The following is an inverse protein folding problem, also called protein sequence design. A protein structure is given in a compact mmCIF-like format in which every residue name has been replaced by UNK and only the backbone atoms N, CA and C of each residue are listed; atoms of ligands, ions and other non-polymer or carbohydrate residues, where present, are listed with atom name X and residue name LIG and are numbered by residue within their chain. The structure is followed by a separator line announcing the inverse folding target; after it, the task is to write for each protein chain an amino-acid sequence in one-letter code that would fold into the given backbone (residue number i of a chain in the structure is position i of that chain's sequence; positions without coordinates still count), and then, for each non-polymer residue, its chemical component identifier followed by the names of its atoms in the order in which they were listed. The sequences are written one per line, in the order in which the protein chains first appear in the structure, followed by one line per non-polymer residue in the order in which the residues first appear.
data_IF_462456644583
#
_entry.id   IF_462456644583
#
_cell.length_a   1.000
_cell.length_b   1.000
_cell.length_c   1.000
_cell.angle_alpha   90.00
_cell.angle_beta   90.00
_cell.angle_gamma   90.00
#
_symmetry.space_group_name_H-M   'P 1'
#
loop_
_entity.id
_entity.type
_entity.pdbx_description
1 polymer ?
#
# COMPACT_ATOMS: atom_id res chain seq x y z
N UNK A 1 9.07 14.38 -24.27
CA UNK A 1 9.98 14.37 -23.70
C UNK A 1 10.33 14.91 -23.17
N UNK A 2 10.12 15.24 -20.98
CA UNK A 2 10.02 16.06 -20.61
C UNK A 2 11.82 16.74 -20.49
N UNK A 3 12.17 17.78 -19.82
CA UNK A 3 13.03 17.97 -19.51
C UNK A 3 13.73 17.41 -18.74
N UNK A 4 14.95 16.67 -18.74
CA UNK A 4 15.63 15.47 -17.64
C UNK A 4 15.59 17.02 -16.23
N UNK A 5 15.31 17.21 -15.46
CA UNK A 5 15.42 18.46 -14.58
C UNK A 5 16.97 17.62 -13.74
N UNK A 6 18.31 17.64 -14.20
CA UNK A 6 19.25 17.20 -12.96
C UNK A 6 19.18 17.96 -12.14
N UNK A 7 19.07 17.27 -10.99
CA UNK A 7 18.69 17.81 -9.73
C UNK A 7 20.49 17.02 -9.39
N UNK A 8 21.70 18.13 -9.09
CA UNK A 8 22.91 17.78 -8.64
C UNK A 8 23.71 16.84 -9.36
N UNK A 9 23.23 17.08 -10.78
CA UNK A 9 23.94 16.16 -11.95
C UNK A 9 23.13 14.68 -12.28
N UNK A 10 22.21 14.65 -11.77
CA UNK A 10 21.90 13.27 -11.38
C UNK A 10 20.09 13.47 -11.72
N UNK A 11 19.57 12.88 -12.54
CA UNK A 11 18.30 13.02 -12.81
C UNK A 11 17.22 12.78 -11.86
N UNK A 12 16.17 12.74 -11.97
CA UNK A 12 14.75 12.86 -11.02
C UNK A 12 14.04 11.41 -10.33
N UNK A 13 15.01 10.64 -11.71
CA UNK A 13 14.45 8.99 -11.07
C UNK A 13 15.21 8.56 -10.34
N UNK A 14 16.54 8.72 -10.28
CA UNK A 14 17.32 7.98 -9.79
C UNK A 14 17.52 8.58 -7.99
N UNK A 15 17.45 9.93 -7.95
CA UNK A 15 16.68 10.32 -6.82
C UNK A 15 16.01 9.93 -6.30
N UNK A 16 14.54 9.81 -7.04
CA UNK A 16 13.32 9.25 -6.30
C UNK A 16 13.58 7.69 -5.92
N UNK A 17 14.65 6.89 -6.82
CA UNK A 17 14.91 5.32 -6.35
C UNK A 17 15.64 5.28 -5.02
N UNK A 18 16.47 6.40 -5.30
CA UNK A 18 17.12 6.45 -3.76
C UNK A 18 16.83 6.75 -1.94
N UNK A 19 15.29 7.89 -2.40
CA UNK A 19 14.30 8.34 -1.91
C UNK A 19 13.50 6.79 -1.30
N UNK A 20 13.42 5.93 -2.47
CA UNK A 20 12.43 4.89 -1.92
C UNK A 20 13.05 3.54 -1.32
N UNK A 21 14.53 2.96 -2.04
CA UNK A 21 15.34 2.62 -1.06
C UNK A 21 15.69 2.52 0.44
N UNK A 22 15.74 4.32 0.78
CA UNK A 22 16.10 4.22 1.89
C UNK A 22 14.67 4.17 2.92
N UNK A 23 13.41 4.31 2.37
CA UNK A 23 11.99 4.10 2.70
C UNK A 23 11.80 2.30 2.74
N UNK A 24 12.45 1.70 2.10
CA UNK A 24 12.49 0.33 2.46
C UNK A 24 13.31 -0.39 3.14
N UNK A 25 14.47 0.55 3.68
CA UNK A 25 15.39 0.12 4.48
C UNK A 25 14.27 0.21 5.68
N UNK A 26 13.74 1.58 6.09
CA UNK A 26 13.21 1.80 7.06
C UNK A 26 12.24 0.86 7.39
N UNK A 27 11.40 0.48 6.33
CA UNK A 27 10.17 -0.80 6.55
C UNK A 27 11.01 -1.95 6.80
N UNK A 28 12.02 -2.59 6.40
CA UNK A 28 12.12 -3.98 6.77
C UNK A 28 13.21 -3.68 8.50
N UNK A 29 13.51 -2.87 8.52
CA UNK A 29 13.92 -2.36 9.77
C UNK A 29 13.14 -2.03 11.21
N UNK A 30 11.96 -1.96 10.79
CA UNK A 30 11.01 -1.51 11.54
C UNK A 30 10.23 -2.93 12.11
N UNK A 31 10.07 -4.21 11.08
CA UNK A 31 9.34 -5.51 11.13
C UNK A 31 10.28 -5.88 11.69
N UNK A 32 12.16 -5.97 11.36
CA UNK A 32 13.14 -6.51 11.50
C UNK A 32 13.44 -6.47 13.43
N UNK A 33 13.26 -5.14 13.89
CA UNK A 33 12.95 -4.51 14.99
C UNK A 33 11.98 -4.57 16.20
N UNK A 34 11.03 -5.57 15.79
CA UNK A 34 9.75 -5.32 16.07
C UNK A 34 9.54 -5.20 17.95
N UNK A 35 10.73 -5.90 18.91
CA UNK A 35 10.45 -5.96 20.27
C UNK A 35 10.68 -4.41 20.33
N UNK A 36 10.94 -3.62 19.37
CA UNK A 36 11.76 -2.16 20.52
C UNK A 36 10.87 -1.10 20.05
N UNK A 37 9.52 -1.25 19.43
CA UNK A 37 8.33 -0.59 18.84
C UNK A 37 6.91 -1.35 19.56
N UNK A 38 6.05 -0.43 20.15
CA UNK A 38 4.61 -0.65 19.44
C UNK A 38 4.34 -1.24 18.47
N UNK A 39 3.04 -2.29 18.85
CA UNK A 39 2.82 -2.83 17.20
C UNK A 39 2.41 -1.23 16.34
N UNK A 40 1.23 -0.65 17.23
CA UNK A 40 1.07 0.69 16.49
C UNK A 40 1.62 1.32 15.61
N UNK A 41 3.31 1.86 16.51
CA UNK A 41 4.07 2.13 15.83
C UNK A 41 4.63 1.65 14.59
N UNK A 42 4.55 0.47 14.44
CA UNK A 42 5.02 0.14 13.21
C UNK A 42 3.98 -0.40 12.09
N UNK A 43 2.43 -0.55 12.48
CA UNK A 43 1.57 -0.04 11.44
C UNK A 43 1.56 1.47 11.26
N UNK A 44 1.63 2.42 11.74
CA UNK A 44 1.99 3.59 11.41
C UNK A 44 3.17 3.75 10.64
N UNK A 45 4.37 3.30 11.01
CA UNK A 45 5.49 3.29 9.85
C UNK A 45 5.22 2.70 8.50
N UNK A 46 4.47 1.38 8.61
CA UNK A 46 4.36 0.81 7.24
C UNK A 46 3.54 1.52 6.81
N UNK A 47 2.04 2.11 6.81
CA UNK A 47 1.54 3.24 6.06
C UNK A 47 1.80 4.28 5.54
N UNK A 48 2.54 4.89 6.43
CA UNK A 48 2.72 6.31 5.90
C UNK A 48 4.13 5.92 4.77
N UNK A 49 5.43 4.90 5.05
CA UNK A 49 6.07 4.43 4.33
C UNK A 49 5.46 4.06 2.67
N UNK A 50 4.31 2.60 2.87
CA UNK A 50 3.42 2.57 1.60
C UNK A 50 2.80 3.24 0.81
N UNK A 51 2.55 4.60 1.66
CA UNK A 51 1.87 5.86 0.90
C UNK A 51 3.31 6.51 -0.09
N UNK A 52 4.30 7.09 0.62
CA UNK A 52 4.80 7.30 -0.35
C UNK A 52 5.73 7.33 -0.89
N UNK A 53 6.13 5.50 -1.33
CA UNK A 53 6.31 4.82 -2.10
C UNK A 53 5.37 4.79 -3.48
N UNK A 54 3.93 4.64 -2.91
CA UNK A 54 2.74 4.67 -3.58
C UNK A 54 3.08 5.95 -4.70
N UNK A 55 2.84 6.89 -4.10
CA UNK A 55 2.82 8.38 -4.78
C UNK A 55 4.55 8.42 -5.13
N UNK A 56 5.63 7.54 -4.91
CA UNK A 56 6.95 8.42 -5.66
C UNK A 56 7.04 7.05 -6.88
N UNK A 57 6.65 5.62 -7.08
CA UNK A 57 6.02 4.91 -7.95
C UNK A 57 5.42 5.80 -8.73
N UNK A 58 3.61 6.15 -8.64
CA UNK A 58 3.37 6.53 -9.78
C UNK A 58 3.51 7.54 -10.29
N UNK A 59 4.06 8.38 -9.67
CA UNK A 59 3.93 10.29 -9.97
C UNK A 59 5.40 9.86 -11.06
N UNK A 60 6.34 9.20 -10.60
CA UNK A 60 7.64 9.41 -11.53
C UNK A 60 7.94 7.92 -12.09
N UNK A 61 8.33 6.83 -11.93
CA UNK A 61 8.21 5.76 -12.79
C UNK A 61 7.11 5.40 -13.20
N UNK A 62 5.80 5.55 -13.32
CA UNK A 62 5.03 5.81 -14.29
C UNK A 62 4.43 6.97 -15.09
N UNK A 63 5.57 7.74 -14.53
CA UNK A 63 5.50 9.18 -15.36
C UNK A 63 4.29 9.94 -14.97
N UNK A 64 2.95 9.32 -14.16
CA UNK A 64 2.02 10.05 -14.60
C UNK A 64 1.88 11.49 -13.91
N UNK A 65 2.81 12.50 -13.38
CA UNK A 65 3.13 13.35 -13.32
C UNK A 65 3.25 14.38 -14.57
N UNK A 66 3.82 13.93 -15.30
CA UNK A 66 4.29 14.81 -16.66
C UNK A 66 3.68 14.47 -17.89
N UNK A 67 2.82 13.19 -17.68
CA UNK A 67 1.97 12.61 -18.99
C UNK A 67 0.40 14.20 -18.58
N UNK A 68 -0.25 13.88 -19.37
CA UNK A 68 -1.74 14.49 -19.68
C UNK A 68 -2.73 14.24 -18.14
N UNK A 69 -2.89 14.82 -17.62
CA UNK A 69 -3.86 14.89 -16.45
C UNK A 69 -4.94 13.96 -16.75
N UNK A 70 -5.37 13.88 -18.33
CA UNK A 70 -6.64 12.69 -17.89
C UNK A 70 -5.89 11.06 -17.51
N UNK A 71 -4.72 11.05 -17.58
CA UNK A 71 -4.18 9.47 -17.21
C UNK A 71 -4.22 9.48 -15.19
N UNK A 72 -3.95 10.38 -15.06
CA UNK A 72 -4.28 10.22 -13.35
C UNK A 72 -5.70 10.79 -13.21
N UNK A 73 -6.29 11.08 -14.11
CA UNK A 73 -7.83 10.90 -13.70
C UNK A 73 -8.18 9.52 -13.67
N UNK A 74 -7.74 9.02 -14.67
CA UNK A 74 -7.93 7.40 -15.06
C UNK A 74 -7.70 6.03 -13.76
N UNK A 75 -6.23 6.57 -13.37
CA UNK A 75 -5.68 6.07 -12.48
C UNK A 75 -6.15 6.34 -11.06
N UNK A 76 -7.14 7.38 -10.73
CA UNK A 76 -7.54 7.31 -9.79
C UNK A 76 -8.71 6.92 -9.57
N UNK A 77 -9.61 6.58 -10.62
CA UNK A 77 -10.96 5.83 -10.40
C UNK A 77 -10.53 4.39 -9.81
N UNK A 78 -9.36 3.42 -10.22
CA UNK A 78 -10.04 2.02 -9.92
C UNK A 78 -9.32 2.36 -8.33
N UNK A 79 -8.19 2.97 -8.64
CA UNK A 79 -7.31 3.17 -6.73
C UNK A 79 -8.60 3.88 -5.72
N UNK A 80 -9.34 4.74 -6.38
CA UNK A 80 -10.26 5.77 -5.34
C UNK A 80 -11.63 4.08 -5.50
N UNK A 81 -11.62 3.13 -6.54
CA UNK A 81 -12.46 2.24 -6.24
C UNK A 81 -12.21 1.19 -4.87
N UNK A 82 -10.81 0.50 -5.50
CA UNK A 82 -10.41 -0.25 -4.04
C UNK A 82 -10.50 -0.08 -2.66
N UNK A 83 -10.17 1.20 -2.57
CA UNK A 83 -10.06 1.70 -1.06
C UNK A 83 -11.23 1.92 -0.52
N UNK A 84 -12.81 2.19 -1.81
CA UNK A 84 -13.85 2.15 -1.34
C UNK A 84 -14.35 0.71 -1.02
N UNK A 85 -13.86 -0.32 -1.35
CA UNK A 85 -14.15 -2.12 -1.37
C UNK A 85 -13.60 -2.23 -0.11
N UNK A 86 -12.26 -2.03 0.21
CA UNK A 86 -11.68 -2.05 1.64
C UNK A 86 -12.19 -1.59 2.60
N UNK A 87 -12.99 -0.52 2.45
CA UNK A 87 -13.80 0.82 3.60
C UNK A 87 -14.99 0.09 3.34
N UNK A 88 -15.69 -0.51 2.55
CA UNK A 88 -16.91 -0.85 2.39
C UNK A 88 -17.02 -3.03 3.02
N UNK A 89 -15.78 -3.83 2.88
CA UNK A 89 -15.66 -4.64 3.31
C UNK A 89 -15.43 -4.69 4.92
N UNK A 90 -14.28 -3.83 5.09
CA UNK A 90 -13.37 -3.77 6.39
C UNK A 90 -14.57 -3.04 7.69
N UNK A 91 -15.74 -2.36 6.94
CA UNK A 91 -16.47 -1.44 8.02
C UNK A 91 -18.37 -2.41 8.11
N UNK A 92 -18.49 -3.11 7.10
CA UNK A 92 -19.45 -3.82 7.21
C UNK A 92 -19.65 -5.37 7.45
N UNK A 93 -18.36 -5.63 7.78
CA UNK A 93 -18.68 -7.05 8.57
C UNK A 93 -18.21 -6.98 10.32
N UNK A 94 -19.00 -7.76 11.35
CA UNK A 94 -18.34 -7.28 12.60
C UNK A 94 -17.05 -8.42 12.95
N UNK A 95 -16.58 -8.95 12.23
CA UNK A 95 -15.57 -9.63 12.42
C UNK A 95 -14.44 -8.71 10.94
N UNK A 96 -14.51 -8.18 9.83
CA UNK A 96 -13.81 -7.89 8.96
C UNK A 96 -13.06 -8.79 8.39
N UNK A 97 -11.66 -8.17 7.66
CA UNK A 97 -10.55 -9.13 7.26
C UNK A 97 -10.18 -10.37 8.21
N UNK A 98 -10.72 -9.99 9.47
CA UNK A 98 -9.96 -11.32 10.45
C UNK A 98 -10.89 -12.21 10.54
N UNK A 99 -12.46 -12.20 10.04
CA UNK A 99 -13.05 -13.82 9.77
C UNK A 99 -12.41 -14.47 8.51
N UNK A 100 -12.08 -13.66 7.58
CA UNK A 100 -11.59 -14.47 6.30
C UNK A 100 -11.04 -16.32 6.68
N UNK A 101 -10.33 -16.87 7.57
CA UNK A 101 -10.15 -17.78 7.81
C UNK A 101 -11.55 -18.76 8.11
N UNK A 102 -12.56 -17.94 9.21
CA UNK A 102 -13.56 -19.00 9.37
C UNK A 102 -14.59 -19.02 8.11
N UNK A 103 -15.10 -17.95 6.88
CA UNK A 103 -15.29 -18.34 5.79
C UNK A 103 -15.02 -19.06 4.75
N UNK A 104 -13.25 -19.45 4.56
CA UNK A 104 -12.47 -20.25 3.76
C UNK A 104 -12.57 -21.59 4.34
N UNK A 105 -12.96 -21.84 5.99
CA UNK A 105 -13.16 -23.56 6.28
C UNK A 105 -14.28 -23.77 7.44
N UNK A 106 -15.42 -23.17 6.38
CA UNK A 106 -16.59 -23.90 7.35
C UNK A 106 -16.83 -25.22 8.19
N UNK A 107 -16.61 -25.11 9.63
CA UNK A 107 -16.51 -26.32 10.61
C UNK A 107 -17.82 -27.16 10.28
N UNK A 108 -17.74 -28.41 9.22
CA UNK A 108 -18.79 -29.21 9.18
C UNK A 108 -19.17 -30.16 10.29
N UNK A 109 -18.48 -30.15 11.22
CA UNK A 109 -18.56 -31.16 12.51
C UNK A 109 -19.99 -30.88 13.07
N UNK A 110 -20.63 -29.38 12.90
CA UNK A 110 -21.79 -29.36 13.44
C UNK A 110 -23.06 -29.81 12.43
N UNK A 111 -22.67 -30.28 11.08
CA UNK A 111 -23.86 -30.91 9.90
C UNK A 111 -23.64 -32.87 10.12
N UNK A 112 -23.04 -32.89 11.00
CA UNK A 112 -22.64 -34.43 11.01
C UNK A 112 -24.14 -34.83 12.49
N UNK A 113 -23.92 -33.94 13.17
CA UNK A 113 -24.56 -34.21 14.54
C UNK A 113 -25.80 -34.24 14.68
N UNK A 114 -26.44 -33.87 13.86
CA UNK A 114 -28.17 -33.37 13.17
C UNK A 114 -28.84 -34.24 12.27
N UNK A 115 -27.70 -35.26 11.63
CA UNK A 115 -28.23 -36.68 11.08
C UNK A 115 -28.59 -38.10 11.62
#
# INVERSE_FOLDING_TARGET
MGEHKLIMGKDIYFWNFIVLMIFTFFEVGAVFFEDWFTLTTIWGILIVVGIVKGFGIGAYFMHLWDDPRIYLRVALFPTLFVLLMLWGIGLSNPEGVTGLPGWCTPNWDSLVTER
#
